data_IF_606762859099
#
_entry.id   IF_606762859099
#
_cell.length_a   1.000
_cell.length_b   1.000
_cell.length_c   1.000
_cell.angle_alpha   90.00
_cell.angle_beta   90.00
_cell.angle_gamma   90.00
#
_symmetry.space_group_name_H-M   'P 1'
#
loop_
_entity.id
_entity.type
_entity.pdbx_description
1 polymer ?
#
# COMPACT_ATOMS: atom_id res chain seq x y z
N UNK A 1 27.21 -6.12 34.91
CA UNK A 1 25.35 -6.02 34.34
C UNK A 1 25.70 -5.35 33.19
N UNK A 2 26.26 -5.24 31.47
CA UNK A 2 26.03 -4.34 30.52
C UNK A 2 24.89 -3.80 30.58
N UNK A 3 24.17 -2.70 30.80
CA UNK A 3 22.84 -2.40 30.49
C UNK A 3 22.88 -1.30 29.29
N UNK A 4 23.96 -0.57 28.53
CA UNK A 4 23.49 0.45 27.75
C UNK A 4 23.69 0.20 26.37
N UNK A 5 23.68 -1.11 26.27
CA UNK A 5 23.44 -1.78 24.67
C UNK A 5 21.61 -1.96 24.49
N UNK A 6 21.31 -2.43 25.31
CA UNK A 6 19.68 -2.86 25.32
C UNK A 6 18.99 -0.88 25.07
N UNK A 7 19.01 -0.49 25.65
CA UNK A 7 18.85 1.06 25.66
C UNK A 7 19.05 1.85 24.58
N UNK A 8 20.13 1.56 23.55
CA UNK A 8 20.29 2.35 22.39
C UNK A 8 19.82 1.58 21.32
N UNK A 9 19.69 0.20 21.16
CA UNK A 9 18.76 -0.76 20.49
C UNK A 9 16.92 0.09 20.61
N UNK A 10 16.76 0.04 21.87
CA UNK A 10 15.25 0.59 21.92
C UNK A 10 15.50 2.01 21.57
N UNK A 11 16.25 3.08 21.56
CA UNK A 11 16.14 4.07 20.96
C UNK A 11 16.71 4.36 19.17
N UNK A 12 16.86 3.74 19.04
CA UNK A 12 16.69 2.96 17.17
C UNK A 12 15.71 2.68 16.92
N UNK A 13 14.49 2.08 17.55
CA UNK A 13 13.49 1.61 16.77
C UNK A 13 12.71 2.96 16.91
N UNK A 14 12.64 3.46 18.39
CA UNK A 14 11.53 4.59 18.00
C UNK A 14 11.64 5.88 17.18
N UNK A 15 12.95 5.99 16.72
CA UNK A 15 13.21 6.61 15.60
C UNK A 15 13.36 6.62 13.94
N UNK A 16 13.07 5.21 13.98
CA UNK A 16 12.29 4.27 12.85
C UNK A 16 10.85 4.24 12.16
N UNK A 17 10.18 5.11 13.11
CA UNK A 17 8.95 5.99 12.40
C UNK A 17 9.48 7.46 12.25
N UNK A 18 10.37 8.10 11.58
CA UNK A 18 10.65 9.17 11.00
C UNK A 18 8.96 8.94 9.72
N UNK A 19 7.62 9.31 9.96
CA UNK A 19 6.91 9.51 9.04
C UNK A 19 8.01 9.90 7.46
N UNK A 20 7.46 8.64 7.14
CA UNK A 20 8.19 8.80 5.96
C UNK A 20 7.84 9.92 5.45
N UNK A 21 8.20 10.49 4.09
CA UNK A 21 7.97 11.57 3.24
C UNK A 21 7.42 10.89 2.06
N UNK A 22 6.44 10.11 2.69
CA UNK A 22 5.36 9.51 1.63
C UNK A 22 4.82 10.69 0.67
N UNK A 23 5.59 10.38 -0.47
CA UNK A 23 4.59 11.19 -1.88
C UNK A 23 3.21 10.96 -1.59
N UNK A 24 2.22 12.48 -2.04
CA UNK A 24 1.20 12.36 -2.25
C UNK A 24 0.54 11.26 -2.58
N UNK A 25 -0.49 10.55 -2.86
CA UNK A 25 -0.39 9.11 -3.66
C UNK A 25 -0.41 7.85 -2.26
N UNK A 26 -1.18 7.06 -3.25
CA UNK A 26 -1.46 4.90 -2.78
C UNK A 26 -0.96 4.59 -4.06
N UNK A 27 -0.03 3.40 -3.12
CA UNK A 27 -0.04 1.96 -4.03
C UNK A 27 -0.54 0.97 -3.58
N UNK A 28 -0.99 0.43 -3.82
CA UNK A 28 -2.34 -0.56 -3.47
C UNK A 28 -2.01 -2.06 -4.49
N UNK A 29 -1.21 -3.10 -4.29
CA UNK A 29 -0.85 -4.20 -4.78
C UNK A 29 -1.27 -5.48 -4.10
N UNK A 30 -1.73 -6.46 -5.09
CA UNK A 30 -2.06 -7.60 -4.44
C UNK A 30 -2.14 -8.56 -5.52
N UNK A 31 -2.59 -10.05 -5.11
CA UNK A 31 -2.87 -11.15 -6.10
C UNK A 31 -4.11 -11.65 -5.69
N UNK A 32 -5.26 -11.84 -6.89
CA UNK A 32 -6.27 -12.67 -6.42
C UNK A 32 -5.74 -13.82 -7.11
N UNK A 33 -5.92 -15.08 -6.29
CA UNK A 33 -5.55 -16.63 -6.73
C UNK A 33 -7.10 -17.01 -7.35
N UNK A 34 -6.92 -17.97 -8.36
CA UNK A 34 -7.43 -18.41 -9.23
C UNK A 34 -8.58 -17.23 -10.28
N UNK A 35 -7.91 -15.86 -10.43
CA UNK A 35 -8.13 -15.12 -11.16
C UNK A 35 -7.60 -15.21 -12.50
N UNK A 36 -8.28 -15.66 -13.88
CA UNK A 36 -7.88 -15.78 -15.00
C UNK A 36 -6.31 -14.08 -15.06
N UNK A 37 -5.78 -14.35 -15.85
CA UNK A 37 -4.61 -13.44 -16.56
C UNK A 37 -5.43 -12.20 -17.35
N UNK A 38 -5.51 -10.60 -17.34
CA UNK A 38 -6.25 -10.25 -17.63
C UNK A 38 -7.61 -9.85 -16.98
N UNK A 39 -7.93 -10.35 -15.97
CA UNK A 39 -9.08 -10.02 -15.35
C UNK A 39 -9.05 -8.52 -14.78
N UNK A 40 -10.14 -7.71 -14.92
CA UNK A 40 -10.12 -6.09 -14.99
C UNK A 40 -10.47 -5.46 -13.11
N UNK A 41 -10.12 -5.58 -12.63
CA UNK A 41 -10.08 -4.70 -11.28
C UNK A 41 -10.46 -3.24 -11.28
N UNK A 42 -11.90 -2.40 -11.12
CA UNK A 42 -12.00 -1.36 -10.27
C UNK A 42 -11.76 -0.71 -9.14
N UNK A 43 -10.90 -0.35 -8.54
CA UNK A 43 -10.86 1.00 -7.44
C UNK A 43 -11.61 1.69 -7.65
N UNK A 44 -12.42 1.86 -6.77
CA UNK A 44 -13.45 3.33 -6.38
C UNK A 44 -13.48 3.75 -5.06
N UNK A 45 -13.24 4.35 -4.70
CA UNK A 45 -13.43 5.58 -2.91
C UNK A 45 -14.89 5.87 -3.07
N UNK A 46 -15.59 5.82 -2.03
CA UNK A 46 -16.31 6.51 -1.46
C UNK A 46 -16.60 7.65 -0.54
N UNK A 47 -16.85 8.93 -1.54
CA UNK A 47 -16.72 10.33 -1.45
C UNK A 47 -18.57 10.46 -1.02
N UNK A 48 -18.64 11.02 0.01
CA UNK A 48 -19.96 11.92 0.66
C UNK A 48 -21.43 11.25 -0.36
N UNK A 49 -21.24 10.01 -0.27
CA UNK A 49 -22.31 8.75 -0.79
C UNK A 49 -22.18 8.59 -2.31
N UNK A 50 -21.42 8.80 -2.57
CA UNK A 50 -21.13 8.56 -4.06
C UNK A 50 -19.62 7.33 -4.66
N UNK A 51 -19.65 6.20 -5.21
CA UNK A 51 -18.54 5.90 -5.19
C UNK A 51 -18.31 6.87 -6.62
N UNK A 52 -16.75 7.04 -6.14
CA UNK A 52 -15.89 7.79 -7.40
C UNK A 52 -14.75 6.64 -8.18
N UNK A 53 -14.78 6.53 -9.03
CA UNK A 53 -13.77 5.85 -9.53
C UNK A 53 -12.01 6.15 -9.77
N UNK A 54 -11.18 5.95 -9.16
CA UNK A 54 -9.61 6.12 -9.09
C UNK A 54 -8.77 5.14 -9.93
N UNK A 55 -9.24 4.13 -10.60
CA UNK A 55 -8.63 3.83 -11.57
C UNK A 55 -8.72 1.87 -11.72
N UNK A 56 -8.17 1.55 -13.14
CA UNK A 56 -8.22 0.35 -13.05
C UNK A 56 -7.16 -0.49 -13.56
N UNK A 57 -7.13 -1.80 -13.33
CA UNK A 57 -5.92 -2.43 -13.41
C UNK A 57 -6.04 -4.14 -14.23
N UNK A 58 -5.79 -4.60 -14.49
CA UNK A 58 -5.66 -5.93 -14.67
C UNK A 58 -4.70 -6.94 -14.10
N UNK A 59 -5.54 -7.94 -13.60
CA UNK A 59 -4.13 -9.64 -13.27
C UNK A 59 -3.32 -9.43 -14.62
N UNK A 60 -1.93 -9.99 -13.73
CA UNK A 60 -0.78 -11.24 -14.33
C UNK A 60 -1.17 -11.81 -14.88
N UNK A 61 -0.01 -12.81 -15.46
CA UNK A 61 -0.82 -14.70 -15.29
C UNK A 61 -0.42 -15.08 -14.20
N UNK A 62 -0.13 -14.20 -12.88
CA UNK A 62 0.16 -15.30 -11.71
C UNK A 62 -1.08 -14.11 -10.85
N UNK A 63 -2.12 -13.70 -10.93
CA UNK A 63 -3.52 -13.39 -10.76
C UNK A 63 -2.77 -12.04 -10.06
N UNK A 64 -1.14 -11.18 -10.43
CA UNK A 64 -1.31 -10.03 -9.29
C UNK A 64 -1.77 -9.01 -10.14
N UNK A 65 -1.91 -7.32 -9.45
CA UNK A 65 -2.45 -6.33 -9.83
C UNK A 65 -1.86 -5.22 -8.90
N UNK A 66 -1.24 -3.96 -9.62
CA UNK A 66 -1.08 -3.15 -8.81
C UNK A 66 -2.07 -2.09 -9.33
N UNK A 67 -2.52 -0.64 -8.17
CA UNK A 67 -2.97 0.47 -8.92
C UNK A 67 -2.01 1.37 -7.83
N UNK A 68 -2.03 2.73 -8.68
CA UNK A 68 -0.94 3.46 -8.62
C UNK A 68 -2.18 4.67 -8.76
N UNK A 69 -1.80 6.02 -7.74
CA UNK A 69 -2.60 6.72 -7.84
C UNK A 69 -1.65 8.06 -6.84
N UNK A 70 -2.55 9.44 -7.17
CA UNK A 70 -2.28 10.49 -6.47
C UNK A 70 -3.67 10.43 -4.73
N UNK A 71 -3.03 10.89 -4.09
CA UNK A 71 -4.21 11.36 -2.82
C UNK A 71 -4.61 12.08 -3.44
N UNK A 72 -6.03 12.81 -3.34
CA UNK A 72 -6.96 13.92 -3.24
C UNK A 72 -6.50 14.95 -2.80
#
# INVERSE_FOLDING_TARGET
>A
MNLPLAAVALLGLTNACQNANAAAGYEISGQLKNAPAGTTLHLAELTSSQFVERGTAKTDAKGNFTFKGEQP
#
